data_IF_485498060548
#
_entry.id   IF_485498060548
#
_cell.length_a   1.000
_cell.length_b   1.000
_cell.length_c   1.000
_cell.angle_alpha   90.00
_cell.angle_beta   90.00
_cell.angle_gamma   90.00
#
_symmetry.space_group_name_H-M   'P 1'
#
loop_
_entity.id
_entity.type
_entity.pdbx_description
1 polymer ?
#
# COMPACT_ATOMS: atom_id res chain seq x y z
N UNK A 1 -4.65 -4.87 5.24
CA UNK A 1 -3.59 -3.11 5.37
C UNK A 1 -2.38 -3.72 5.39
N UNK A 2 -1.95 -4.49 6.20
CA UNK A 2 -0.47 -5.25 6.45
C UNK A 2 0.05 -5.63 5.20
N UNK A 3 -0.93 -6.37 4.53
CA UNK A 3 -0.25 -6.92 3.43
C UNK A 3 0.04 -5.53 2.55
N UNK A 4 -1.04 -4.73 1.68
CA UNK A 4 -1.07 -3.64 1.02
C UNK A 4 0.29 -2.92 1.28
N UNK A 5 0.66 -2.34 2.85
CA UNK A 5 1.63 -1.64 3.32
C UNK A 5 2.93 -2.55 2.82
N UNK A 6 3.16 -3.73 3.17
CA UNK A 6 4.64 -4.36 2.90
C UNK A 6 4.23 -4.62 1.41
N UNK A 7 3.61 -4.92 0.59
CA UNK A 7 3.72 -4.93 -0.82
C UNK A 7 4.28 -3.51 -1.69
N UNK A 8 3.45 -2.45 -1.09
CA UNK A 8 3.73 -1.04 -1.92
C UNK A 8 4.58 -0.26 -1.29
N UNK A 9 5.20 -0.74 0.11
CA UNK A 9 5.78 0.52 0.84
C UNK A 9 5.23 1.94 0.93
N UNK A 10 3.96 1.96 1.22
CA UNK A 10 3.10 2.65 1.17
C UNK A 10 3.58 3.72 2.81
N UNK A 11 3.50 4.84 2.87
CA UNK A 11 3.33 5.39 3.90
C UNK A 11 1.91 4.79 5.01
N UNK A 12 2.26 5.00 6.15
CA UNK A 12 0.86 4.74 6.85
C UNK A 12 -0.12 6.18 6.39
N UNK A 13 0.32 7.44 6.23
CA UNK A 13 -0.51 8.57 6.42
C UNK A 13 -1.10 8.10 4.79
N UNK A 14 -0.36 7.99 3.53
CA UNK A 14 -1.25 7.44 2.29
C UNK A 14 -2.02 6.73 2.65
N UNK A 15 -1.45 4.93 3.38
CA UNK A 15 -2.12 3.93 3.21
C UNK A 15 -3.94 4.28 3.85
N UNK A 16 -3.61 5.03 5.02
CA UNK A 16 -5.01 5.71 5.98
C UNK A 16 -6.01 6.42 5.00
N UNK A 17 -5.12 7.26 4.52
CA UNK A 17 -5.90 8.49 3.55
C UNK A 17 -6.42 7.86 2.02
N UNK A 18 -6.14 6.57 1.72
CA UNK A 18 -6.32 6.33 0.53
C UNK A 18 -7.49 6.18 0.25
N UNK A 19 -8.51 6.53 -1.08
CA UNK A 19 -9.64 6.40 -1.34
C UNK A 19 -9.88 5.59 -2.28
N UNK A 20 -11.33 5.11 -2.33
CA UNK A 20 -11.65 4.32 -3.06
C UNK A 20 -11.49 4.46 -4.65
N UNK A 21 -11.64 5.52 -4.86
CA UNK A 21 -11.54 5.90 -6.10
C UNK A 21 -10.24 6.10 -6.45
N UNK A 22 -9.09 6.15 -5.94
CA UNK A 22 -7.72 6.22 -6.52
C UNK A 22 -7.61 4.69 -6.44
N UNK A 23 -8.18 3.33 -6.15
CA UNK A 23 -7.84 2.31 -6.68
C UNK A 23 -8.45 1.43 -7.76
N UNK A 24 -7.70 1.28 -8.68
CA UNK A 24 -7.80 0.50 -9.31
C UNK A 24 -7.64 -1.29 -9.54
N UNK A 25 -8.19 -1.29 -9.05
CA UNK A 25 -8.73 -3.38 -8.84
C UNK A 25 -8.31 -4.26 -10.26
N UNK A 26 -8.58 -3.37 -11.15
CA UNK A 26 -8.64 -4.34 -12.46
C UNK A 26 -7.61 -3.98 -13.12
N UNK A 27 -6.31 -2.77 -12.94
CA UNK A 27 -5.58 -2.29 -13.50
C UNK A 27 -4.49 -2.98 -12.42
N UNK A 28 -4.90 -3.41 -11.11
CA UNK A 28 -3.69 -4.11 -10.11
C UNK A 28 -2.86 -2.64 -10.04
N UNK A 29 -3.32 -1.58 -9.36
CA UNK A 29 -2.04 -0.41 -9.37
C UNK A 29 -3.69 0.91 -7.97
N UNK A 30 -2.68 1.11 -7.11
CA UNK A 30 -2.88 2.23 -6.30
C UNK A 30 -2.23 3.70 -6.65
N UNK A 31 -3.19 4.75 -7.09
CA UNK A 31 -2.79 6.23 -6.91
C UNK A 31 -2.87 6.67 -5.62
N UNK A 32 -1.34 6.92 -4.96
CA UNK A 32 -1.15 7.59 -3.92
C UNK A 32 -0.80 9.21 -4.04
N UNK A 33 -0.99 10.37 -3.78
CA UNK A 33 -0.82 11.71 -2.96
C UNK A 33 0.34 11.64 -2.71
N UNK A 34 1.61 12.17 -2.74
CA UNK A 34 2.74 12.11 -2.02
C UNK A 34 2.96 13.66 -1.51
N UNK A 35 4.48 13.68 -0.57
CA UNK A 35 4.53 15.41 -0.13
C UNK A 35 4.42 15.84 -1.19
N UNK A 36 4.18 16.84 -0.68
CA UNK A 36 3.82 18.56 -2.20
C UNK A 36 2.80 17.90 -3.12
N UNK A 37 1.82 17.30 -3.43
CA UNK A 37 0.97 17.13 -4.25
C UNK A 37 1.23 16.34 -5.01
N UNK A 38 2.20 15.63 -5.34
CA UNK A 38 2.95 14.88 -6.34
C UNK A 38 2.54 13.07 -6.47
N UNK A 39 1.47 12.99 -7.65
CA UNK A 39 0.89 11.64 -7.61
C UNK A 39 1.94 10.56 -8.16
N UNK A 40 1.47 9.37 -7.72
CA UNK A 40 2.32 8.41 -8.22
C UNK A 40 1.56 7.28 -8.38
N UNK A 41 1.84 6.53 -9.22
CA UNK A 41 1.08 5.01 -9.19
C UNK A 41 1.83 3.71 -8.37
N UNK A 42 1.31 3.37 -7.83
CA UNK A 42 2.12 1.81 -7.21
C UNK A 42 1.12 0.79 -7.55
N UNK A 43 2.00 -0.45 -7.75
CA UNK A 43 1.87 -1.64 -8.51
C UNK A 43 1.27 -2.31 -6.95
N UNK A 44 0.13 -3.11 -7.14
CA UNK A 44 -0.46 -4.16 -6.44
C UNK A 44 -0.02 -5.28 -6.82
N UNK A 45 0.98 -6.41 -6.26
CA UNK A 45 0.98 -7.76 -6.34
C UNK A 45 -0.19 -8.53 -6.12
N UNK A 46 -0.46 -9.70 -7.01
CA UNK A 46 -1.69 -10.66 -6.86
C UNK A 46 -1.87 -10.96 -5.15
N UNK A 47 -1.34 -11.10 -4.41
CA UNK A 47 -1.10 -11.47 -2.83
C UNK A 47 -2.32 -10.32 -2.31
N UNK A 48 -1.48 -8.96 -2.74
CA UNK A 48 -2.31 -7.87 -2.01
C UNK A 48 -4.00 -7.55 -2.59
N UNK A 49 -3.26 -7.09 -4.12
CA UNK A 49 -5.25 -7.68 -4.77
C UNK A 49 -6.20 -8.26 -4.51
N UNK A 50 -6.02 -9.67 -4.15
CA UNK A 50 -6.60 -10.47 -3.54
C UNK A 50 -7.06 -10.17 -2.01
N UNK A 51 -6.16 -9.97 -1.15
CA UNK A 51 -6.86 -9.45 0.09
C UNK A 51 -7.56 -8.18 0.18
N UNK A 52 -7.12 -7.01 -1.10
CA UNK A 52 -7.44 -6.16 -1.11
C UNK A 52 -9.51 -5.92 -1.58
N UNK A 53 -9.47 -6.69 -2.71
CA UNK A 53 -10.43 -7.39 -3.35
C UNK A 53 -11.45 -7.91 -2.17
N UNK A 54 -11.13 -8.77 -1.62
CA UNK A 54 -11.74 -9.37 -0.56
C UNK A 54 -12.12 -8.49 0.62
N UNK A 55 -11.71 -7.57 1.05
CA UNK A 55 -12.05 -6.77 1.76
C UNK A 55 -12.95 -5.57 1.11
N UNK A 56 -13.06 -5.04 0.58
CA UNK A 56 -13.84 -4.59 -0.30
C UNK A 56 -15.45 -5.26 -0.65
N UNK A 57 -15.00 -6.37 -0.62
CA UNK A 57 -16.20 -7.28 -1.31
C UNK A 57 -17.32 -7.57 0.36
N UNK A 58 -16.30 -8.06 1.21
CA UNK A 58 -16.68 -8.74 2.79
C UNK A 58 -16.46 -7.46 3.46
N UNK A 59 -15.64 -7.42 4.26
CA UNK A 59 -15.47 -6.40 5.14
C UNK A 59 -15.94 -5.53 5.06
N UNK A 60 -15.38 -4.34 4.19
CA UNK A 60 -16.03 -2.95 4.07
C UNK A 60 -17.52 -2.26 4.09
N UNK A 61 -18.29 -3.47 3.44
CA UNK A 61 -19.68 -3.03 3.33
C UNK A 61 -20.14 -3.39 4.54
N UNK A 62 -19.75 -4.43 5.65
CA UNK A 62 -20.28 -5.14 6.97
C UNK A 62 -19.73 -3.84 8.09
N UNK A 63 -19.20 -2.83 7.88
CA UNK A 63 -18.28 -2.58 8.83
C UNK A 63 -18.99 -0.74 8.53
N UNK A 64 -18.97 -0.69 7.21
CA UNK A 64 -19.98 0.91 7.00
C UNK A 64 -21.59 0.59 6.94
N UNK A 65 -21.89 -0.43 7.05
CA UNK A 65 -23.23 -0.97 7.66
C UNK A 65 -24.44 -0.06 6.69
N UNK A 66 -23.89 0.43 5.65
CA UNK A 66 -24.77 1.50 4.28
C UNK A 66 -24.89 3.05 4.61
N UNK A 67 -23.38 3.28 5.47
CA UNK A 67 -23.18 4.59 5.55
C UNK A 67 -22.03 4.92 4.42
N UNK A 68 -21.50 6.25 3.85
CA UNK A 68 -21.18 6.59 3.10
C UNK A 68 -19.58 6.70 3.91
N UNK A 69 -18.49 6.40 3.14
CA UNK A 69 -17.34 6.89 3.75
C UNK A 69 -16.18 6.22 2.31
N UNK A 70 -15.20 8.01 1.79
CA UNK A 70 -14.68 8.16 0.66
C UNK A 70 -13.19 7.06 0.82
N UNK A 71 -12.70 7.03 2.03
CA UNK A 71 -11.62 6.43 2.29
C UNK A 71 -12.15 4.58 2.51
N UNK A 72 -10.40 4.01 1.92
CA UNK A 72 -10.57 2.63 1.66
C UNK A 72 -11.16 2.04 2.84
N UNK A 73 -10.00 2.19 4.26
CA UNK A 73 -9.92 1.44 5.30
C UNK A 73 -10.73 2.13 5.93
N UNK A 74 -12.09 1.56 6.89
CA UNK A 74 -12.85 2.15 7.45
C UNK A 74 -12.74 1.45 8.96
N UNK A 75 -13.12 2.23 10.05
CA UNK A 75 -13.62 1.34 11.55
C UNK A 75 -14.88 1.42 11.71
N UNK A 76 -15.04 0.01 12.28
CA UNK A 76 -17.01 0.29 12.56
C UNK A 76 -17.48 1.25 13.35
N UNK A 77 -16.40 2.31 13.68
CA UNK A 77 -17.50 3.70 13.75
C UNK A 77 -17.80 4.52 12.45
N UNK A 78 -17.69 3.51 11.01
CA UNK A 78 -17.91 4.10 9.72
C UNK A 78 -17.41 5.44 9.47
N UNK A 79 -16.39 5.50 9.56
CA UNK A 79 -15.17 6.26 9.47
C UNK A 79 -13.74 5.49 9.37
N UNK A 80 -12.51 6.93 8.92
CA UNK A 80 -11.53 5.95 7.76
C UNK A 80 -10.77 6.14 9.42
N UNK A 81 -9.31 5.10 8.85
CA UNK A 81 -8.82 4.29 10.03
C UNK A 81 -8.25 5.74 10.43
N UNK A 82 -7.74 5.61 11.37
CA UNK A 82 -6.65 6.64 12.08
C UNK A 82 -4.98 6.04 12.72
N UNK A 83 -4.09 6.50 12.46
CA UNK A 83 -2.76 6.36 12.61
C UNK A 83 -2.83 5.46 13.89
N UNK A 84 -3.74 6.08 15.14
CA UNK A 84 -3.45 5.51 16.47
C UNK A 84 -3.76 4.19 16.61
N UNK A 85 -5.48 4.19 15.43
CA UNK A 85 -6.36 2.93 15.49
C UNK A 85 -5.11 1.87 14.67
N UNK A 86 -5.03 2.11 13.41
CA UNK A 86 -3.92 1.02 12.77
C UNK A 86 -2.76 0.59 13.71
N UNK A 87 -2.05 1.44 14.25
CA UNK A 87 -0.52 1.31 15.42
C UNK A 87 -0.95 -0.03 16.15
N UNK A 88 -2.29 0.91 17.02
CA UNK A 88 -3.19 -0.74 17.78
C UNK A 88 -3.05 -2.16 17.18
N UNK A 89 -3.98 -1.97 16.02
CA UNK A 89 -4.14 -3.30 15.17
C UNK A 89 -2.63 -4.00 14.85
N UNK A 90 -1.65 -3.60 14.43
CA UNK A 90 -0.30 -4.03 13.94
C UNK A 90 0.00 -4.52 15.53
N UNK A 91 0.18 -3.68 16.51
CA UNK A 91 0.34 -4.35 17.86
C UNK A 91 -0.18 -5.65 18.02
N UNK A 92 -1.32 -5.64 18.14
CA UNK A 92 -2.75 -6.45 18.79
C UNK A 92 -2.03 -7.98 17.82
N UNK A 93 -1.69 -7.72 16.70
CA UNK A 93 -1.81 -8.81 15.48
C UNK A 93 -0.22 -9.39 15.88
N UNK A 94 0.98 -8.88 15.95
CA UNK A 94 1.70 -9.08 15.96
C UNK A 94 1.74 -9.71 17.62
N UNK A 95 1.52 -9.33 18.57
CA UNK A 95 0.88 -10.28 19.85
C UNK A 95 0.32 -11.74 19.66
N UNK A 96 -0.83 -11.65 18.87
CA UNK A 96 -1.48 -12.96 18.62
C UNK A 96 -0.31 -13.61 17.52
N UNK A 97 0.59 -13.66 16.96
CA UNK A 97 1.12 -14.35 15.74
C UNK A 97 2.68 -14.61 16.42
N UNK A 98 2.77 -13.98 18.11
CA UNK A 98 3.67 -14.30 18.56
C UNK A 98 5.09 -13.85 18.58
N UNK A 99 4.92 -12.74 17.32
CA UNK A 99 5.83 -12.16 17.31
C UNK A 99 6.27 -11.42 18.13
N UNK A 100 7.79 -11.32 18.62
CA UNK A 100 8.69 -11.06 19.91
C UNK A 100 9.07 -9.14 19.58
N UNK A 101 9.46 -9.29 18.05
CA UNK A 101 10.01 -8.36 17.95
C UNK A 101 8.55 -6.76 17.68
N UNK A 102 9.53 -5.37 17.94
CA UNK A 102 8.15 -3.92 18.03
C UNK A 102 8.09 -4.13 16.11
N UNK A 103 7.06 -4.59 15.86
CA UNK A 103 6.25 -4.50 14.61
C UNK A 103 5.91 -3.19 14.47
N UNK A 104 6.40 -1.92 12.80
CA UNK A 104 5.96 -1.13 12.62
C UNK A 104 5.86 -0.55 11.99
N UNK A 105 4.61 0.50 11.23
CA UNK A 105 4.63 0.69 9.62
C UNK A 105 5.92 1.10 9.65
N UNK A 106 7.17 1.63 9.71
CA UNK A 106 8.25 1.87 9.34
C UNK A 106 8.83 1.08 8.84
N UNK A 107 8.63 -0.08 9.87
CA UNK A 107 9.47 -1.66 9.50
C UNK A 107 8.83 -2.41 8.35
N UNK A 108 7.43 -2.32 8.17
CA UNK A 108 7.19 -2.83 7.02
C UNK A 108 7.82 -2.24 5.49
N UNK A 109 7.69 -1.18 5.69
CA UNK A 109 8.46 0.06 4.46
C UNK A 109 9.49 -0.05 4.05
N UNK A 110 10.38 -0.42 5.42
CA UNK A 110 11.55 -0.38 5.17
C UNK A 110 11.78 -2.03 5.07
N UNK A 111 11.52 -3.08 5.23
CA UNK A 111 11.39 -4.40 4.81
C UNK A 111 11.04 -4.62 2.85
N UNK A 112 9.31 -3.26 2.56
CA UNK A 112 9.61 -3.46 1.43
C UNK A 112 10.92 -3.27 0.22
N UNK A 113 11.81 -1.58 0.97
CA UNK A 113 12.43 -1.63 -0.07
C UNK A 113 13.58 -3.01 0.65
N UNK A 114 13.87 -3.08 1.36
CA UNK A 114 14.95 -3.98 1.46
C UNK A 114 15.09 -5.51 0.35
N UNK A 115 13.66 -5.75 0.67
CA UNK A 115 13.09 -6.95 -0.19
C UNK A 115 13.41 -6.83 -1.85
N UNK A 116 12.95 -6.15 -2.42
CA UNK A 116 13.42 -5.24 -3.59
C UNK A 116 15.06 -5.40 -3.82
N UNK A 117 15.44 -4.31 -3.02
CA UNK A 117 16.88 -4.72 -2.84
C UNK A 117 17.74 -6.00 -3.11
N UNK A 118 17.27 -6.22 -2.31
CA UNK A 118 18.15 -7.94 -2.23
C UNK A 118 17.61 -8.89 -3.90
N UNK A 119 16.31 -8.37 -4.44
CA UNK A 119 16.26 -9.57 -5.74
C UNK A 119 16.54 -8.70 -6.94
N UNK A 120 17.26 -7.54 -6.55
CA UNK A 120 18.37 -6.81 -7.82
C UNK A 120 17.02 -6.18 -8.34
N UNK A 121 16.44 -5.38 -7.50
CA UNK A 121 15.96 -3.96 -8.20
C UNK A 121 16.61 -3.11 -8.15
N UNK A 122 16.57 -2.20 -9.31
CA UNK A 122 17.28 -0.85 -9.07
C UNK A 122 16.76 0.03 -8.31
N UNK A 123 18.47 0.52 -6.96
CA UNK A 123 17.91 1.91 -6.42
C UNK A 123 16.89 2.89 -7.18
N UNK A 124 16.93 3.22 -8.00
CA UNK A 124 16.17 4.47 -8.10
C UNK A 124 14.66 4.23 -8.70
N UNK A 125 14.59 2.60 -9.11
CA UNK A 125 12.92 2.75 -9.39
C UNK A 125 12.32 2.07 -7.62
N UNK A 126 13.53 1.73 -6.94
CA UNK A 126 12.63 1.52 -5.33
C UNK A 126 12.28 3.16 -4.72
N UNK A 127 13.76 4.21 -5.06
CA UNK A 127 13.08 5.46 -4.70
C UNK A 127 11.72 5.58 -5.38
N UNK A 128 11.49 5.86 -6.81
CA UNK A 128 9.93 6.23 -7.01
C UNK A 128 8.99 5.21 -6.83
N UNK A 129 8.77 4.35 -6.28
CA UNK A 129 7.76 3.59 -5.93
C UNK A 129 7.73 3.84 -4.35
N UNK A 130 8.93 4.13 -3.60
CA UNK A 130 8.73 5.47 -2.70
C UNK A 130 8.08 6.78 -2.44
N UNK A 131 8.57 7.11 -3.79
CA UNK A 131 8.12 8.73 -3.69
C UNK A 131 8.86 9.20 -2.93
N UNK A 132 10.09 9.05 -3.21
CA UNK A 132 11.53 9.94 -2.86
C UNK A 132 11.73 10.90 -3.81
N UNK A 133 11.14 12.31 -3.18
CA UNK A 133 10.88 13.73 -4.05
C UNK A 133 11.63 14.76 -5.54
N UNK A 134 13.05 13.98 -5.23
CA UNK A 134 13.72 14.50 -6.23
C UNK A 134 14.00 14.05 -7.61
N UNK A 135 13.17 13.16 -8.09
CA UNK A 135 12.98 12.39 -9.12
C UNK A 135 11.70 12.91 -9.46
N UNK A 136 11.96 13.62 -10.64
CA UNK A 136 10.67 14.58 -11.71
C UNK A 136 9.87 13.19 -12.22
N UNK A 137 8.42 12.58 -11.58
CA UNK A 137 7.79 11.93 -11.83
C UNK A 137 6.64 12.20 -12.73
N UNK A 138 6.53 13.36 -13.26
CA UNK A 138 5.39 13.31 -14.01
C UNK A 138 5.57 12.85 -15.69
N UNK A 139 7.09 12.21 -15.94
CA UNK A 139 6.96 11.52 -17.32
C UNK A 139 6.77 9.99 -17.58
N UNK A 140 6.81 9.71 -16.48
CA UNK A 140 6.61 8.25 -15.60
C UNK A 140 5.38 7.39 -15.91
N UNK A 141 4.16 8.48 -16.38
CA UNK A 141 2.88 7.87 -16.19
C UNK A 141 2.26 7.04 -17.46
N UNK A 142 3.06 7.04 -18.61
CA UNK A 142 2.54 6.34 -19.71
C UNK A 142 2.54 5.06 -19.43
N UNK A 143 1.58 4.65 -20.42
CA UNK A 143 1.39 2.86 -20.28
C UNK A 143 2.30 2.10 -20.36
N UNK A 144 3.10 2.36 -21.28
CA UNK A 144 4.84 1.36 -20.92
C UNK A 144 5.54 1.25 -19.58
N UNK A 145 5.22 2.67 -18.69
CA UNK A 145 6.04 2.89 -17.68
C UNK A 145 5.66 1.90 -16.39
N UNK A 146 3.92 1.73 -16.33
CA UNK A 146 3.14 1.01 -15.62
C UNK A 146 3.42 -0.09 -15.69
N UNK A 147 3.36 -0.88 -16.97
CA UNK A 147 3.69 -2.49 -17.42
C UNK A 147 4.80 -2.54 -16.65
N UNK A 148 6.15 -1.59 -16.92
CA UNK A 148 7.63 -1.93 -16.73
C UNK A 148 7.75 -1.44 -15.05
N UNK A 149 6.97 -1.09 -14.12
CA UNK A 149 7.15 -1.16 -12.73
C UNK A 149 6.12 -2.51 -12.08
N UNK A 150 5.22 -3.02 -12.61
CA UNK A 150 4.46 -4.23 -12.75
C UNK A 150 5.64 -5.53 -12.87
N UNK A 151 5.70 -5.52 -13.73
CA UNK A 151 7.06 -6.67 -13.94
C UNK A 151 8.17 -6.18 -12.99
N UNK A 152 8.56 -5.13 -12.72
CA UNK A 152 9.74 -5.06 -11.51
C UNK A 152 8.95 -5.44 -10.05
N UNK A 153 8.06 -5.04 -9.97
CA UNK A 153 7.46 -5.60 -8.58
C UNK A 153 7.50 -6.73 -8.50
N UNK A 154 6.96 -7.66 -9.90
CA UNK A 154 6.76 -8.94 -9.50
C UNK A 154 7.93 -9.78 -10.04
N UNK A 155 8.77 -9.15 -10.18
CA UNK A 155 10.22 -9.87 -10.31
C UNK A 155 11.10 -9.88 -9.06
N UNK A 156 11.00 -8.86 -8.68
CA UNK A 156 11.48 -8.46 -7.07
C UNK A 156 10.81 -8.57 -6.54
N UNK A 157 9.29 -8.56 -5.70
CA UNK A 157 9.18 -8.62 -4.42
C UNK A 157 8.48 -10.09 -4.30
N UNK A 158 8.63 -10.22 -3.19
CA UNK A 158 7.95 -11.71 -2.54
C UNK A 158 6.22 -12.22 -2.43
N UNK A 159 5.46 -10.46 -2.83
CA UNK A 159 3.82 -10.62 -3.16
C UNK A 159 4.03 -10.42 -4.38
N UNK A 160 5.09 -10.14 -5.52
CA UNK A 160 4.83 -9.49 -6.67
C UNK A 160 3.99 -10.76 -7.75
#
# INVERSE_FOLDING_TARGET
MLELMYATGLRVSELISLEAVNVGISQGIVRVMGKGGKERLVPLGEEALSWLRRYLEESRPELLRGADCPQVFVTNRKSGMTRQAFWYAIRKYAVLAGVSQKVSPHMLRHSFATHLLNHGADLRVVQLLLGHSDLSTTQIYTHIAREGLKQIHSEHHPRG
#
